data_IF_508113708014
#
_entry.id   IF_508113708014
#
_cell.length_a   1.000
_cell.length_b   1.000
_cell.length_c   1.000
_cell.angle_alpha   90.00
_cell.angle_beta   90.00
_cell.angle_gamma   90.00
#
_symmetry.space_group_name_H-M   'P 1'
#
loop_
_entity.id
_entity.type
_entity.pdbx_description
1 polymer ?
#
# COMPACT_ATOMS: atom_id res chain seq x y z
N UNK A 1 35.66 23.71 -24.06
CA UNK A 1 35.11 22.34 -24.44
C UNK A 1 34.41 22.25 -22.63
N UNK A 2 33.03 22.43 -22.83
CA UNK A 2 32.16 22.54 -21.55
C UNK A 2 31.29 21.44 -21.64
N UNK A 3 31.39 20.41 -20.98
CA UNK A 3 30.78 19.16 -20.56
C UNK A 3 29.96 19.64 -19.48
N UNK A 4 28.53 20.16 -20.01
CA UNK A 4 27.64 20.27 -18.92
C UNK A 4 26.75 18.87 -18.75
N UNK A 5 27.35 18.00 -18.14
CA UNK A 5 26.39 17.03 -17.31
C UNK A 5 24.66 17.33 -16.80
N UNK A 6 24.40 17.55 -17.96
CA UNK A 6 22.92 17.61 -17.54
C UNK A 6 22.03 16.29 -17.31
N UNK A 7 22.39 16.22 -15.86
CA UNK A 7 21.61 15.49 -14.86
C UNK A 7 20.57 14.69 -15.03
N UNK A 8 19.87 13.88 -15.79
CA UNK A 8 18.64 13.11 -16.17
C UNK A 8 17.81 13.37 -14.91
N UNK A 9 17.02 14.32 -15.09
CA UNK A 9 15.66 14.12 -13.56
C UNK A 9 14.40 13.37 -14.68
N UNK A 10 14.50 11.99 -13.79
CA UNK A 10 13.34 11.62 -13.97
C UNK A 10 12.25 12.09 -13.27
N UNK A 11 12.30 13.45 -13.99
CA UNK A 11 10.77 14.03 -13.58
C UNK A 11 9.51 13.32 -14.41
N UNK A 12 9.09 11.89 -13.02
CA UNK A 12 8.11 10.93 -13.40
C UNK A 12 7.18 11.75 -12.62
N UNK A 13 6.42 12.90 -13.31
CA UNK A 13 5.48 13.32 -12.55
C UNK A 13 4.65 12.89 -13.46
N UNK A 14 3.81 11.68 -12.47
CA UNK A 14 2.99 10.70 -13.07
C UNK A 14 1.62 11.44 -12.13
N UNK A 15 0.51 12.04 -12.98
CA UNK A 15 -0.22 12.67 -12.65
C UNK A 15 -1.09 12.20 -11.53
N UNK A 16 -1.27 12.64 -10.17
CA UNK A 16 -1.83 12.23 -8.99
C UNK A 16 -3.28 11.85 -9.15
N UNK A 17 -3.95 11.32 -10.19
CA UNK A 17 -5.52 11.23 -10.86
C UNK A 17 -5.93 10.04 -10.39
N UNK A 18 -5.33 8.48 -11.17
CA UNK A 18 -6.09 7.37 -11.51
C UNK A 18 -5.21 6.39 -11.74
N UNK A 19 -3.89 6.36 -11.07
CA UNK A 19 -3.12 5.02 -11.06
C UNK A 19 -3.52 4.17 -10.41
N UNK A 20 -4.37 3.07 -11.28
CA UNK A 20 -4.40 1.62 -10.28
C UNK A 20 -3.57 1.05 -10.51
N UNK A 21 -2.79 0.48 -9.40
CA UNK A 21 -1.85 -0.48 -10.16
C UNK A 21 -2.44 -2.14 -8.92
N UNK A 22 -1.89 -3.13 -9.62
CA UNK A 22 -2.11 -4.31 -9.36
C UNK A 22 -1.69 -4.27 -7.55
N UNK A 23 -2.35 -5.70 -7.10
CA UNK A 23 -1.79 -6.07 -6.10
C UNK A 23 -0.01 -5.81 -5.58
N UNK A 24 0.61 -6.45 -7.04
CA UNK A 24 2.19 -6.81 -6.92
C UNK A 24 2.59 -5.30 -6.86
N UNK A 25 2.30 -4.64 -7.77
CA UNK A 25 3.05 -3.34 -8.21
C UNK A 25 2.84 -2.19 -6.50
N UNK A 26 1.70 -2.63 -5.75
CA UNK A 26 1.37 -1.80 -4.58
C UNK A 26 2.28 -2.23 -3.32
N UNK A 27 2.54 -3.95 -3.70
CA UNK A 27 3.40 -4.26 -2.22
C UNK A 27 4.94 -3.97 -2.42
N UNK A 28 5.62 -3.47 -4.53
CA UNK A 28 6.70 -3.22 -4.76
C UNK A 28 7.30 -1.63 -4.11
N UNK A 29 6.03 -1.66 -4.31
CA UNK A 29 5.24 0.63 -4.48
C UNK A 29 5.58 0.56 -2.83
N UNK A 30 5.28 -0.40 -1.51
CA UNK A 30 5.01 0.24 -0.23
C UNK A 30 5.83 1.53 0.33
N UNK A 31 6.82 1.98 -0.38
CA UNK A 31 7.63 3.18 -0.08
C UNK A 31 6.67 4.53 -0.57
N UNK A 32 5.43 4.55 -1.14
CA UNK A 32 5.27 5.56 -1.92
C UNK A 32 3.87 5.83 -0.82
N UNK A 33 3.47 4.76 -0.31
CA UNK A 33 2.54 4.92 0.47
C UNK A 33 3.23 5.12 2.43
N UNK A 34 4.77 5.12 2.33
CA UNK A 34 5.66 4.83 3.66
C UNK A 34 4.66 3.98 4.28
N UNK A 35 4.54 2.24 4.09
CA UNK A 35 4.29 1.47 4.65
C UNK A 35 5.30 0.48 4.26
N UNK A 36 5.35 -0.44 5.22
CA UNK A 36 6.11 -2.15 5.07
C UNK A 36 5.50 -2.77 3.88
N UNK A 37 6.17 -3.36 3.01
CA UNK A 37 5.66 -4.33 1.98
C UNK A 37 4.63 -5.31 2.37
N UNK A 38 5.31 -5.74 3.91
CA UNK A 38 4.33 -7.01 4.21
C UNK A 38 2.73 -5.96 4.87
N UNK A 39 2.68 -5.12 5.37
CA UNK A 39 1.57 -4.32 5.64
C UNK A 39 0.61 -4.34 4.28
N UNK A 40 1.53 -4.05 3.45
CA UNK A 40 0.25 -3.86 2.16
C UNK A 40 -0.26 -5.46 1.83
N UNK A 41 0.96 -6.24 1.74
CA UNK A 41 0.47 -7.87 1.16
C UNK A 41 -0.48 -8.33 2.12
N UNK A 42 -0.37 -8.03 3.44
CA UNK A 42 -1.32 -8.36 4.41
C UNK A 42 -2.60 -7.84 4.23
N UNK A 43 -2.73 -6.31 3.87
CA UNK A 43 -4.04 -5.76 3.72
C UNK A 43 -4.54 -6.09 2.58
N UNK A 44 -4.05 -6.48 1.12
CA UNK A 44 -4.27 -6.99 0.38
C UNK A 44 -4.37 -8.60 -0.08
N UNK A 45 -4.29 -9.26 1.02
CA UNK A 45 -4.09 -11.15 1.15
C UNK A 45 -5.57 -11.38 0.19
N UNK A 46 -6.83 -10.78 0.77
CA UNK A 46 -7.84 -11.11 0.09
C UNK A 46 -8.11 -10.37 -1.42
N UNK A 47 -7.45 -9.96 -1.57
CA UNK A 47 -7.57 -9.19 -3.21
C UNK A 47 -6.73 -9.77 -4.27
N UNK A 48 -7.47 -10.36 -5.37
CA UNK A 48 -6.80 -10.96 -6.69
C UNK A 48 -5.80 -10.44 -7.11
N UNK A 49 -4.82 -10.95 -7.57
CA UNK A 49 -3.03 -10.11 -8.28
C UNK A 49 -3.91 -9.12 -9.48
N UNK A 50 -4.77 -9.79 -10.30
CA UNK A 50 -5.13 -9.00 -11.47
C UNK A 50 -6.11 -7.64 -11.03
N UNK A 51 -6.51 -7.40 -9.61
CA UNK A 51 -6.98 -6.31 -8.78
C UNK A 51 -7.12 -5.06 -9.43
N UNK A 52 -6.61 -4.49 -10.32
CA UNK A 52 -6.49 -2.68 -10.47
C UNK A 52 -6.96 -2.07 -9.28
N UNK A 53 -6.49 -1.78 -8.33
CA UNK A 53 -6.62 -0.49 -6.65
C UNK A 53 -6.30 0.43 -7.24
N UNK A 54 -7.19 1.86 -6.95
CA UNK A 54 -6.38 2.66 -6.58
C UNK A 54 -5.51 3.19 -5.09
N UNK A 55 -4.98 4.27 -5.01
CA UNK A 55 -4.60 4.60 -3.88
C UNK A 55 -5.11 4.54 -2.53
N UNK A 56 -6.20 5.25 -2.74
CA UNK A 56 -7.30 5.71 -1.86
C UNK A 56 -7.80 4.22 -0.85
N UNK A 57 -7.93 3.21 -2.20
CA UNK A 57 -8.66 1.82 -1.75
C UNK A 57 -7.35 0.92 -1.15
N UNK A 58 -6.27 1.32 -1.46
CA UNK A 58 -5.44 0.53 -0.90
C UNK A 58 -4.59 1.32 0.66
N UNK A 59 -4.97 2.43 0.35
CA UNK A 59 -4.62 2.94 2.23
C UNK A 59 -5.83 2.77 2.72
N UNK A 60 -6.79 2.40 2.19
CA UNK A 60 -8.51 1.94 3.36
C UNK A 60 -8.31 0.45 3.96
N UNK A 61 -8.01 -0.02 3.00
CA UNK A 61 -7.33 -1.24 3.08
C UNK A 61 -6.16 -1.98 4.30
N UNK A 62 -5.17 -0.84 3.91
CA UNK A 62 -4.03 -1.04 4.71
C UNK A 62 -4.11 -0.33 6.10
N UNK A 63 -4.87 0.73 6.27
CA UNK A 63 -5.39 0.91 7.41
C UNK A 63 -6.29 0.46 8.03
N UNK A 64 -7.50 -0.57 7.72
CA UNK A 64 -8.17 -1.42 8.30
C UNK A 64 -7.57 -2.64 8.95
N UNK A 65 -6.76 -3.18 8.10
CA UNK A 65 -5.75 -4.25 8.59
C UNK A 65 -4.32 -3.82 10.03
N UNK A 66 -4.47 -2.61 10.05
CA UNK A 66 -3.51 -2.22 11.37
C UNK A 66 -4.39 -1.98 11.90
N UNK A 67 -5.59 -1.53 11.86
CA UNK A 67 -6.86 -1.04 12.57
C UNK A 67 -7.47 -2.46 13.56
N UNK A 68 -7.46 -3.62 12.58
CA UNK A 68 -7.62 -4.85 13.36
C UNK A 68 -6.76 -5.47 14.01
N UNK A 69 -5.67 -5.23 13.84
CA UNK A 69 -4.50 -5.93 14.41
C UNK A 69 -3.97 -4.94 16.04
N UNK A 70 -4.76 -3.64 15.75
CA UNK A 70 -4.96 -2.88 17.32
C UNK A 70 -6.24 -2.63 17.82
N UNK A 71 -6.93 -3.91 17.72
CA UNK A 71 -8.67 -4.17 17.89
C UNK A 71 -8.59 -5.32 18.56
N UNK A 72 -8.35 -6.25 18.06
CA UNK A 72 -8.32 -8.06 18.63
C UNK A 72 -7.66 -7.92 20.03
N UNK A 73 -7.35 -7.25 20.59
CA UNK A 73 -7.06 -7.22 22.32
C UNK A 73 -8.31 -7.38 23.18
N UNK A 74 -9.60 -7.62 22.84
CA UNK A 74 -11.05 -7.02 23.25
C UNK A 74 -11.92 -8.42 23.04
N UNK A 75 -11.11 -9.89 22.20
CA UNK A 75 -12.78 -10.94 22.63
C UNK A 75 -12.43 -11.52 24.02
N UNK A 76 -13.04 -10.83 24.55
CA UNK A 76 -13.74 -10.96 26.06
C UNK A 76 -14.35 -12.72 25.77
N UNK A 77 -13.39 -13.80 26.20
CA UNK A 77 -13.29 -14.94 26.53
C UNK A 77 -14.14 -15.37 27.76
N UNK A 78 -15.53 -15.05 27.10
CA UNK A 78 -17.00 -15.62 28.30
C UNK A 78 -16.83 -17.02 28.17
N UNK A 79 -15.81 -17.52 29.04
CA UNK A 79 -16.48 -19.12 29.69
C UNK A 79 -17.06 -18.47 30.64
N UNK A 80 -18.42 -18.82 30.14
CA UNK A 80 -19.25 -19.40 31.44
C UNK A 80 -19.20 -20.67 30.97
N UNK A 81 -18.98 -21.45 32.40
CA UNK A 81 -19.23 -22.39 33.02
C UNK A 81 -20.67 -23.34 33.05
#
# INVERSE_FOLDING_TARGET
MNLKKQIRQPTNVVPDTLNKWSKQEWIESAMVLKRERFEIAGALFDCDEDTLLTQQEVIQKVQAYLGLTKKEETVNVDTTE
#
